data_IF_390303573941
#
_entry.id   IF_390303573941
#
_cell.length_a   1.000
_cell.length_b   1.000
_cell.length_c   1.000
_cell.angle_alpha   90.00
_cell.angle_beta   90.00
_cell.angle_gamma   90.00
#
_symmetry.space_group_name_H-M   'P 1'
#
loop_
_entity.id
_entity.type
_entity.pdbx_description
1 polymer ?
#
# COMPACT_ATOMS: atom_id res chain seq x y z
N UNK A 1 -4.12 36.17 18.41
CA UNK A 1 -2.46 35.97 17.77
C UNK A 1 -2.65 36.16 16.59
N UNK A 2 -1.66 36.92 15.66
CA UNK A 2 -1.82 37.53 14.68
C UNK A 2 -1.86 36.09 13.59
N UNK A 3 -2.53 35.87 12.51
CA UNK A 3 -2.18 35.21 11.55
C UNK A 3 -0.96 35.98 10.54
N UNK A 4 0.52 36.10 10.78
CA UNK A 4 0.99 36.39 9.80
C UNK A 4 1.26 35.30 8.48
N UNK A 5 0.74 35.68 7.22
CA UNK A 5 0.95 35.09 6.09
C UNK A 5 1.86 34.75 6.23
N UNK A 6 3.00 33.76 6.96
CA UNK A 6 3.86 33.44 6.66
C UNK A 6 4.22 32.51 5.72
N UNK A 7 5.46 33.39 4.54
CA UNK A 7 6.13 32.28 3.64
C UNK A 7 5.83 30.71 4.02
N UNK A 8 5.61 30.06 3.10
CA UNK A 8 4.96 28.47 3.33
C UNK A 8 5.61 28.01 1.94
N UNK A 9 6.51 26.83 2.62
CA UNK A 9 7.17 25.79 1.67
C UNK A 9 6.00 24.68 0.45
N UNK A 10 6.24 25.08 -0.45
CA UNK A 10 5.04 24.32 -1.67
C UNK A 10 4.90 22.87 -0.88
N UNK A 11 5.76 22.26 -0.53
CA UNK A 11 6.31 21.05 -0.34
C UNK A 11 6.02 20.27 1.72
N UNK A 12 5.63 21.42 1.96
CA UNK A 12 5.05 21.14 3.25
C UNK A 12 4.15 20.87 3.77
N UNK A 13 4.19 19.68 4.42
CA UNK A 13 2.85 18.55 4.66
C UNK A 13 1.67 19.35 5.77
N UNK A 14 0.63 19.15 5.23
CA UNK A 14 -0.96 19.78 6.16
C UNK A 14 -1.21 18.73 6.92
N UNK A 15 -1.06 18.72 8.13
CA UNK A 15 -1.03 17.68 9.01
C UNK A 15 -2.55 18.11 9.91
N UNK A 16 -3.87 17.18 9.30
CA UNK A 16 -5.20 17.33 9.51
C UNK A 16 -5.41 16.44 10.97
N UNK A 17 -6.98 16.14 11.57
CA UNK A 17 -6.56 15.83 12.97
C UNK A 17 -6.60 14.24 13.02
N UNK A 18 -6.25 13.57 11.64
CA UNK A 18 -5.60 12.19 11.63
C UNK A 18 -4.07 12.34 11.41
N UNK A 19 -3.50 13.44 11.99
CA UNK A 19 -1.73 12.89 11.69
C UNK A 19 -1.11 12.00 12.63
N UNK A 20 -1.95 12.44 13.87
CA UNK A 20 -1.80 11.61 15.04
C UNK A 20 -1.77 9.65 14.70
N UNK A 21 -2.57 9.71 13.57
CA UNK A 21 -2.62 7.87 13.39
C UNK A 21 -1.55 7.59 12.55
N UNK A 22 -0.91 9.13 11.63
CA UNK A 22 0.23 8.52 10.53
C UNK A 22 1.19 7.83 11.49
N UNK A 23 1.58 6.31 10.19
CA UNK A 23 2.51 5.49 10.87
C UNK A 23 4.15 5.53 9.20
N UNK A 24 5.22 5.31 9.92
CA UNK A 24 5.92 5.10 9.51
C UNK A 24 5.31 4.29 7.87
N UNK A 25 6.13 4.92 6.50
CA UNK A 25 5.80 4.03 5.50
C UNK A 25 5.86 2.92 5.52
N UNK A 26 7.24 2.30 6.29
CA UNK A 26 7.80 1.36 5.95
C UNK A 26 6.64 0.09 6.77
N UNK A 27 5.89 0.39 7.53
CA UNK A 27 4.53 -0.42 7.99
C UNK A 27 3.27 -0.95 6.97
N UNK A 28 2.52 0.12 6.10
CA UNK A 28 2.08 -0.45 5.15
C UNK A 28 2.66 -0.81 4.04
N UNK A 29 4.25 -1.34 3.51
CA UNK A 29 4.75 -1.56 2.83
C UNK A 29 5.06 -2.92 3.25
N UNK A 30 5.37 -3.12 4.28
CA UNK A 30 5.65 -4.65 5.33
C UNK A 30 3.51 -5.63 4.89
N UNK A 31 2.92 -3.85 5.55
CA UNK A 31 1.37 -4.49 5.02
C UNK A 31 0.89 -5.41 3.96
N UNK A 32 1.74 -4.72 2.93
CA UNK A 32 1.91 -5.23 1.56
C UNK A 32 2.45 -6.18 1.00
N UNK A 33 3.43 -6.40 1.75
CA UNK A 33 4.31 -8.09 1.78
C UNK A 33 3.77 -8.82 2.18
N UNK A 34 2.97 -8.88 3.46
CA UNK A 34 3.30 -9.88 4.18
C UNK A 34 0.93 -10.23 4.10
N UNK A 35 0.64 -8.46 3.97
CA UNK A 35 -0.95 -9.06 4.30
C UNK A 35 -1.70 -9.07 2.66
N UNK A 36 -0.71 -8.36 1.68
CA UNK A 36 -1.30 -8.28 0.05
C UNK A 36 -1.80 -6.66 -0.10
N UNK A 37 -2.46 -6.83 -1.07
CA UNK A 37 -3.15 -5.73 -1.18
C UNK A 37 -4.09 -4.67 -1.03
N UNK A 38 -5.13 -5.65 -0.23
CA UNK A 38 -6.12 -5.19 0.44
C UNK A 38 -5.56 -4.15 1.77
N UNK A 39 -4.83 -4.73 2.79
CA UNK A 39 -3.94 -4.40 3.77
C UNK A 39 -2.96 -3.06 3.50
N UNK A 40 -2.24 -3.16 2.17
CA UNK A 40 -1.08 -2.14 1.72
C UNK A 40 -1.78 -1.00 1.42
N UNK A 41 -2.18 -1.51 0.51
CA UNK A 41 -2.52 -0.11 -0.44
C UNK A 41 -3.50 0.97 0.47
N UNK A 42 -4.71 0.33 0.74
CA UNK A 42 -5.37 1.49 1.55
C UNK A 42 -4.66 2.21 2.70
N UNK A 43 -3.93 1.55 3.66
CA UNK A 43 -2.65 1.80 4.50
C UNK A 43 -2.18 3.33 3.67
N UNK A 44 -1.50 2.81 2.22
CA UNK A 44 -0.66 3.77 1.96
C UNK A 44 -1.87 4.95 1.60
N UNK A 45 -2.29 5.15 1.44
CA UNK A 45 -3.81 6.03 0.79
C UNK A 45 -4.41 6.66 2.42
N UNK A 46 -4.42 6.30 3.66
CA UNK A 46 -4.83 6.34 4.47
C UNK A 46 -3.55 7.39 4.59
N UNK A 47 -2.53 6.96 4.95
CA UNK A 47 -1.18 7.76 5.46
C UNK A 47 -1.06 9.27 4.69
N UNK A 48 -1.20 9.48 3.45
CA UNK A 48 -1.18 10.18 2.54
C UNK A 48 -2.22 11.49 2.75
N UNK A 49 -3.42 11.33 3.45
CA UNK A 49 -4.45 12.04 3.51
C UNK A 49 -4.28 12.62 5.14
N UNK A 50 -4.39 11.72 6.07
CA UNK A 50 -3.58 11.47 7.34
C UNK A 50 -2.22 13.09 7.41
N UNK A 51 -1.33 12.65 6.83
CA UNK A 51 -0.03 13.45 6.97
C UNK A 51 -0.38 15.13 5.95
N UNK A 52 -1.66 14.88 5.32
CA UNK A 52 -1.41 15.86 4.34
C UNK A 52 -0.32 16.31 3.00
N UNK A 53 -0.40 14.77 2.44
CA UNK A 53 0.60 14.94 1.72
C UNK A 53 0.35 15.72 0.26
N UNK A 54 1.38 16.68 -0.56
CA UNK A 54 1.57 17.38 -1.55
C UNK A 54 1.24 16.89 -2.52
N UNK A 55 1.70 15.32 -2.65
CA UNK A 55 1.94 14.38 -3.46
C UNK A 55 0.35 13.16 -3.44
N UNK A 56 -0.41 13.58 -2.60
CA UNK A 56 -1.27 12.41 -2.79
C UNK A 56 -2.11 12.23 -3.92
N UNK A 57 -2.08 12.88 -4.51
CA UNK A 57 -3.03 12.76 -5.82
C UNK A 57 -2.52 11.36 -6.47
N UNK A 58 -0.54 11.83 -6.58
CA UNK A 58 0.02 10.59 -7.21
C UNK A 58 -0.22 9.50 -6.38
N UNK A 59 0.23 9.54 -5.17
CA UNK A 59 -0.05 8.40 -4.39
C UNK A 59 -1.38 7.58 -4.19
N UNK A 60 -2.38 8.21 -4.69
CA UNK A 60 -3.68 7.43 -5.01
C UNK A 60 -4.03 6.99 -6.31
N UNK A 61 -3.32 7.64 -7.25
CA UNK A 61 -3.15 7.24 -8.16
C UNK A 61 -2.66 5.78 -8.75
N UNK A 62 -0.82 5.54 -7.62
CA UNK A 62 -0.34 4.83 -7.95
C UNK A 62 -0.48 3.82 -7.29
N UNK A 63 -1.61 4.14 -6.01
CA UNK A 63 -2.52 2.95 -5.51
C UNK A 63 -3.41 2.19 -6.36
N UNK A 64 -4.17 2.91 -7.32
CA UNK A 64 -5.53 2.75 -7.65
C UNK A 64 -4.51 1.80 -9.24
N UNK A 65 -3.41 1.91 -9.55
CA UNK A 65 -2.78 1.31 -10.33
C UNK A 65 -2.18 0.31 -10.31
N UNK A 66 -1.40 0.01 -8.86
CA UNK A 66 -1.14 -1.46 -8.31
C UNK A 66 -2.14 -1.86 -8.25
N UNK A 67 -3.69 -1.56 -7.69
CA UNK A 67 -4.65 -2.82 -7.60
C UNK A 67 -5.28 -2.93 -9.03
N UNK A 68 -5.20 -2.03 -9.78
CA UNK A 68 -5.84 -2.28 -11.60
C UNK A 68 -4.62 -3.34 -11.81
N UNK A 69 -3.71 -2.99 -11.91
CA UNK A 69 -3.05 -3.91 -12.40
C UNK A 69 -2.83 -5.45 -11.98
N UNK A 70 -2.83 -5.38 -10.41
CA UNK A 70 -3.01 -6.63 -9.73
C UNK A 70 -3.72 -7.22 -10.49
N UNK A 71 -5.33 -6.98 -10.34
CA UNK A 71 -6.26 -6.86 -10.66
C UNK A 71 -6.40 -7.68 -12.30
N UNK A 72 -5.81 -6.86 -13.52
CA UNK A 72 -5.73 -7.06 -14.14
C UNK A 72 -4.47 -8.44 -14.68
N UNK A 73 -3.40 -8.49 -14.26
CA UNK A 73 -2.63 -9.72 -14.15
C UNK A 73 -3.33 -10.25 -13.94
N UNK A 74 -4.05 -10.61 -12.69
CA UNK A 74 -4.31 -11.94 -12.03
C UNK A 74 -5.42 -12.53 -13.09
N UNK A 75 -6.52 -11.86 -13.80
CA UNK A 75 -7.11 -12.26 -14.60
C UNK A 75 -6.88 -12.95 -15.57
N UNK A 76 -5.63 -12.43 -16.22
CA UNK A 76 -4.95 -13.06 -16.82
C UNK A 76 -4.12 -14.24 -17.02
N UNK A 77 -3.76 -14.25 -16.01
CA UNK A 77 -3.02 -15.29 -15.72
C UNK A 77 -3.67 -16.57 -15.11
N UNK A 78 -5.10 -16.25 -14.97
CA UNK A 78 -6.45 -17.40 -14.51
C UNK A 78 -6.96 -17.80 -16.07
N UNK A 79 -7.23 -16.56 -16.94
CA UNK A 79 -7.37 -17.64 -18.31
C UNK A 79 -6.42 -18.32 -19.01
N UNK A 80 -4.87 -17.99 -19.05
CA UNK A 80 -3.51 -18.72 -19.27
C UNK A 80 -3.93 -20.28 -18.61
N UNK A 81 -4.29 -20.37 -17.27
CA UNK A 81 -4.55 -21.92 -16.82
C UNK A 81 -5.16 -22.22 -17.34
N UNK A 82 -6.78 -21.56 -17.14
CA UNK A 82 -7.94 -22.04 -17.56
C UNK A 82 -7.41 -22.67 -19.20
N UNK A 83 -7.54 -21.82 -20.21
CA UNK A 83 -6.30 -22.26 -21.86
C UNK A 83 -5.58 -23.52 -21.61
N UNK A 84 -4.98 -23.76 -20.65
CA UNK A 84 -3.88 -25.10 -20.26
C UNK A 84 -2.37 -24.52 -21.08
N UNK A 85 -2.19 -22.82 -20.82
CA UNK A 85 -0.82 -22.76 -21.58
C UNK A 85 -0.13 -22.99 -19.87
N UNK A 86 -0.79 -23.05 -18.66
CA UNK A 86 0.40 -23.07 -17.33
C UNK A 86 -0.76 -24.38 -16.82
N UNK A 87 0.44 -25.36 -16.94
CA UNK A 87 -0.34 -26.75 -16.40
C UNK A 87 0.29 -27.02 -14.98
N UNK A 88 2.14 -26.96 -15.17
CA UNK A 88 2.73 -27.23 -14.28
C UNK A 88 2.56 -26.31 -13.04
N UNK A 89 2.67 -26.76 -11.59
CA UNK A 89 3.05 -26.03 -10.48
C UNK A 89 4.33 -24.81 -10.21
N UNK A 90 5.28 -25.75 -10.49
CA UNK A 90 6.19 -24.33 -11.39
C UNK A 90 6.08 -23.53 -12.28
N UNK A 91 5.41 -23.46 -13.04
CA UNK A 91 4.87 -22.20 -14.05
C UNK A 91 3.93 -21.76 -13.21
N UNK A 92 3.15 -22.25 -11.90
CA UNK A 92 1.99 -21.25 -11.65
C UNK A 92 3.21 -20.60 -10.66
N UNK A 93 4.00 -20.85 -10.31
CA UNK A 93 5.07 -20.47 -9.42
C UNK A 93 5.64 -19.32 -9.92
N UNK A 94 5.91 -19.43 -10.71
CA UNK A 94 7.07 -18.17 -11.61
C UNK A 94 5.98 -17.39 -11.94
N UNK A 95 4.73 -17.84 -12.67
CA UNK A 95 3.20 -16.68 -13.04
C UNK A 95 2.90 -15.95 -12.13
N UNK A 96 2.86 -16.11 -10.36
CA UNK A 96 2.45 -15.32 -9.69
C UNK A 96 3.70 -14.42 -8.86
N UNK A 97 5.01 -14.99 -9.27
CA UNK A 97 5.85 -14.08 -9.20
C UNK A 97 5.30 -12.57 -9.89
N UNK A 98 5.74 -12.15 -11.30
CA UNK A 98 5.12 -10.91 -11.78
C UNK A 98 4.05 -10.55 -11.06
N UNK A 99 3.15 -11.03 -10.19
CA UNK A 99 2.01 -10.27 -9.60
C UNK A 99 3.21 -9.73 -8.41
N UNK A 100 3.68 -10.10 -7.75
CA UNK A 100 4.88 -10.03 -6.53
C UNK A 100 5.63 -9.04 -6.83
N UNK A 101 6.38 -9.01 -7.95
CA UNK A 101 7.26 -8.13 -8.67
C UNK A 101 6.37 -6.53 -8.85
N UNK A 102 5.24 -6.66 -9.22
CA UNK A 102 4.09 -5.92 -10.24
C UNK A 102 3.69 -4.97 -8.87
N UNK A 103 3.08 -5.44 -7.83
CA UNK A 103 2.78 -4.82 -6.81
C UNK A 103 3.71 -4.75 -5.76
N UNK A 104 5.24 -4.87 -5.64
CA UNK A 104 6.55 -4.62 -5.06
C UNK A 104 6.90 -3.26 -5.75
N UNK A 105 7.24 -3.32 -6.99
CA UNK A 105 7.14 -2.23 -7.62
C UNK A 105 6.75 -1.10 -7.43
N UNK A 106 5.44 -0.87 -7.55
CA UNK A 106 4.41 0.24 -6.78
C UNK A 106 4.15 0.61 -5.52
N UNK A 107 4.70 -0.40 -4.59
CA UNK A 107 4.73 -0.15 -3.23
C UNK A 107 5.87 0.23 -2.73
N UNK A 108 7.01 0.01 -3.74
CA UNK A 108 8.52 0.81 -3.29
C UNK A 108 8.38 1.97 -3.92
N UNK A 109 7.73 2.53 -4.92
CA UNK A 109 7.44 3.77 -5.52
C UNK A 109 6.86 4.32 -4.38
N UNK A 110 5.30 4.12 -4.05
CA UNK A 110 4.84 4.65 -3.00
C UNK A 110 5.39 4.93 -1.42
N UNK A 111 6.05 3.63 -1.00
CA UNK A 111 7.12 4.03 0.17
C UNK A 111 7.76 5.06 0.12
N UNK A 112 8.67 5.50 -1.47
CA UNK A 112 9.93 6.22 -1.72
C UNK A 112 9.09 7.67 -1.38
N UNK A 113 7.85 8.00 -2.01
CA UNK A 113 7.66 9.22 -1.84
C UNK A 113 6.83 9.78 -0.54
N UNK A 114 6.48 8.55 0.07
CA UNK A 114 5.64 9.12 1.50
C UNK A 114 6.94 8.92 2.48
N UNK A 115 8.17 8.55 1.82
CA UNK A 115 9.05 8.77 3.09
C UNK A 115 9.90 10.17 2.91
N UNK A 116 9.76 10.70 2.01
CA UNK A 116 10.57 12.07 2.13
C UNK A 116 8.74 12.75 2.89
N UNK A 117 7.76 13.01 2.34
CA UNK A 117 7.14 14.22 2.90
C UNK A 117 6.72 13.79 4.65
N UNK A 118 7.33 12.22 5.00
CA UNK A 118 7.09 12.23 6.26
C UNK A 118 8.51 12.64 7.38
N UNK A 119 9.69 12.55 6.70
CA UNK A 119 11.10 13.40 7.09
C UNK A 119 10.56 14.41 7.31
N UNK A 120 9.73 15.16 6.11
CA UNK A 120 9.48 16.87 6.26
C UNK A 120 8.91 16.75 7.62
N UNK A 121 7.78 15.93 7.67
CA UNK A 121 6.70 15.66 8.81
C UNK A 121 7.19 15.73 10.10
N UNK A 122 8.48 15.17 10.27
CA UNK A 122 8.78 14.52 11.69
C UNK A 122 10.17 15.89 11.53
N UNK A 123 10.64 16.39 10.78
CA UNK A 123 11.18 17.80 10.97
C UNK A 123 11.00 18.81 11.54
N UNK A 124 9.51 19.23 11.49
CA UNK A 124 8.85 19.90 12.11
C UNK A 124 7.91 19.51 13.39
N UNK A 125 8.46 18.47 13.48
CA UNK A 125 8.22 18.07 15.09
C UNK A 125 6.62 17.17 15.12
N UNK A 126 6.55 16.98 14.19
CA UNK A 126 5.88 15.76 13.59
C UNK A 126 5.92 14.34 14.58
N UNK A 127 4.80 13.94 15.52
CA UNK A 127 5.43 12.19 15.88
C UNK A 127 4.41 11.54 15.20
N UNK A 128 4.80 9.97 14.89
CA UNK A 128 4.22 8.99 14.01
C UNK A 128 3.51 8.01 14.97
N UNK A 129 2.62 7.69 14.71
CA UNK A 129 2.15 6.43 15.66
C UNK A 129 3.14 5.05 15.57
N UNK A 130 3.05 4.21 16.66
CA UNK A 130 3.57 3.19 17.01
C UNK A 130 2.95 1.57 16.53
N UNK A 131 1.31 1.87 16.19
CA UNK A 131 0.50 1.31 15.96
C UNK A 131 0.72 0.39 14.52
N UNK A 132 1.66 0.78 14.17
CA UNK A 132 2.12 0.23 12.62
C UNK A 132 2.68 -1.66 12.92
N UNK A 133 3.56 -1.76 14.18
CA UNK A 133 4.07 -2.52 14.50
C UNK A 133 2.89 -4.34 14.40
N UNK A 134 1.97 -3.57 15.14
CA UNK A 134 1.03 -4.27 15.80
C UNK A 134 0.11 -4.70 14.59
N UNK A 135 -0.52 -3.74 13.50
CA UNK A 135 -1.62 -3.84 12.68
C UNK A 135 -1.10 -4.72 11.39
N UNK A 136 0.65 -4.31 11.04
CA UNK A 136 1.19 -5.01 9.85
C UNK A 136 1.43 -6.41 10.10
N UNK A 137 1.70 -6.94 11.65
CA UNK A 137 1.64 -8.23 11.79
C UNK A 137 0.51 -9.25 11.93
N UNK A 138 -0.89 -8.29 13.21
CA UNK A 138 -1.88 -9.14 12.89
C UNK A 138 -2.53 -9.02 11.50
N UNK A 139 -2.30 -8.13 10.82
CA UNK A 139 -3.01 -7.98 9.39
C UNK A 139 -2.46 -9.34 8.78
N UNK A 140 -1.38 -9.51 8.64
CA UNK A 140 -0.56 -10.18 8.06
C UNK A 140 -0.73 -11.38 8.06
N UNK A 141 -0.76 -11.94 9.64
CA UNK A 141 -0.60 -13.15 9.89
C UNK A 141 -2.08 -13.69 10.12
N UNK A 142 -3.10 -13.33 11.00
CA UNK A 142 -3.95 -13.26 11.60
C UNK A 142 -5.02 -13.08 10.44
N UNK A 143 -5.72 -11.89 10.32
CA UNK A 143 -6.74 -11.42 9.55
C UNK A 143 -6.52 -11.87 8.10
N UNK A 144 -5.33 -12.03 7.41
CA UNK A 144 -5.27 -12.73 6.34
C UNK A 144 -6.24 -13.83 6.07
N UNK A 145 -5.75 -14.61 6.92
CA UNK A 145 -6.83 -16.20 6.83
C UNK A 145 -8.11 -16.01 6.54
N UNK A 146 -8.79 -14.63 7.37
CA UNK A 146 -10.05 -14.47 7.37
C UNK A 146 -10.50 -13.68 6.28
N UNK A 147 -9.65 -13.01 5.59
CA UNK A 147 -9.92 -11.92 4.52
C UNK A 147 -10.17 -12.83 3.40
N UNK A 148 -9.42 -13.91 2.79
CA UNK A 148 -9.12 -14.99 2.19
C UNK A 148 -10.73 -15.60 2.24
N UNK A 149 -11.11 -16.19 3.19
CA UNK A 149 -12.39 -16.63 3.53
C UNK A 149 -13.61 -15.66 2.76
N UNK A 150 -13.19 -14.76 3.07
CA UNK A 150 -14.64 -13.52 2.54
C UNK A 150 -14.33 -13.41 1.31
N UNK A 151 -13.43 -13.55 0.45
CA UNK A 151 -13.48 -13.37 -0.97
C UNK A 151 -13.42 -14.62 -2.01
N UNK A 152 -14.30 -14.27 -3.11
CA UNK A 152 -14.30 -15.34 -4.33
C UNK A 152 -12.88 -15.60 -4.28
N UNK A 153 -12.61 -17.14 -4.71
CA UNK A 153 -11.26 -17.65 -5.20
C UNK A 153 -10.81 -17.42 -6.49
N UNK A 154 -11.35 -16.48 -7.10
CA UNK A 154 -10.73 -15.81 -8.54
C UNK A 154 -10.40 -14.46 -7.87
N UNK A 155 -10.49 -13.77 -6.52
CA UNK A 155 -9.64 -12.77 -6.34
C UNK A 155 -8.20 -13.34 -5.03
N UNK A 156 -8.39 -14.45 -4.87
CA UNK A 156 -7.57 -14.49 -3.83
C UNK A 156 -5.93 -14.15 -4.13
N UNK A 157 -5.28 -13.92 -5.19
CA UNK A 157 -4.30 -13.59 -5.35
C UNK A 157 -4.17 -12.30 -5.09
N UNK A 158 -5.38 -11.47 -5.16
CA UNK A 158 -5.22 -9.76 -4.09
C UNK A 158 -4.45 -9.88 -2.95
N UNK A 159 -4.41 -11.06 -2.33
CA UNK A 159 -4.32 -11.22 -0.95
C UNK A 159 -3.22 -12.20 -0.26
N UNK A 160 -3.31 -13.11 -1.36
CA UNK A 160 -2.39 -14.05 -1.48
C UNK A 160 -0.55 -13.44 -1.61
N UNK A 161 -0.25 -13.28 -2.91
CA UNK A 161 0.43 -12.48 -3.82
C UNK A 161 1.31 -11.34 -2.83
#
# INVERSE_FOLDING_TARGET
MAQYGGYRIEDEPRPGALAKWAVSPLWPLLGLMLGGAWLGLPWFVFNSVAVGSPTRVREWVLAAVALAGSLVIGLVLLQLVGAGYIETQAQIQYALLVLVVWKLSLGYLLYIQQNATIEIYQYYGGVLNRFGLPLALIGGFVLKGMVVKLLPYTLWFLVVS
#
